data_IF_038181892366
#
_entry.id   IF_038181892366
#
_cell.length_a   1.000
_cell.length_b   1.000
_cell.length_c   1.000
_cell.angle_alpha   90.00
_cell.angle_beta   90.00
_cell.angle_gamma   90.00
#
_symmetry.space_group_name_H-M   'P 1'
#
loop_
_entity.id
_entity.type
_entity.pdbx_description
1 polymer ?
#
# COMPACT_ATOMS: atom_id res chain seq x y z
N UNK A 1 -19.07 9.47 8.97
CA UNK A 1 -17.97 8.11 8.88
C UNK A 1 -17.82 7.69 7.27
N UNK A 2 -16.43 7.62 6.37
CA UNK A 2 -16.39 6.79 5.33
C UNK A 2 -16.03 5.72 5.74
N UNK A 3 -16.72 4.58 4.84
CA UNK A 3 -16.55 3.25 4.83
C UNK A 3 -15.18 3.47 3.73
N UNK A 4 -14.44 2.12 4.29
CA UNK A 4 -13.05 2.16 3.59
C UNK A 4 -13.30 0.88 2.88
N UNK A 5 -12.94 0.50 1.99
CA UNK A 5 -13.18 -0.78 1.04
C UNK A 5 -11.98 -1.11 -0.09
N UNK A 6 -11.33 -2.58 0.09
CA UNK A 6 -10.05 -2.59 -0.45
C UNK A 6 -10.78 -3.74 -1.63
N UNK A 7 -10.23 -3.45 -2.34
CA UNK A 7 -10.59 -4.34 -4.02
C UNK A 7 -8.93 -4.31 -4.38
N UNK A 8 -8.51 -5.51 -4.05
CA UNK A 8 -7.40 -6.39 -4.25
C UNK A 8 -7.01 -7.09 -5.97
N UNK A 9 -8.26 -7.28 -6.17
CA UNK A 9 -7.88 -8.14 -8.02
C UNK A 9 -8.96 -7.84 -9.04
N UNK A 10 -8.79 -7.79 -10.08
CA UNK A 10 -9.92 -7.76 -11.24
C UNK A 10 -10.54 -8.80 -11.00
N UNK A 11 -11.26 -9.34 -10.15
CA UNK A 11 -13.00 -10.39 -10.33
C UNK A 11 -13.59 -9.47 -10.02
N UNK A 12 -14.45 -9.66 -11.43
CA UNK A 12 -15.90 -9.25 -11.98
C UNK A 12 -17.16 -9.28 -11.01
N UNK A 13 -16.82 -10.36 -10.17
CA UNK A 13 -17.90 -10.85 -9.26
C UNK A 13 -17.62 -10.52 -7.43
N UNK A 14 -16.44 -10.43 -7.30
CA UNK A 14 -15.68 -9.60 -5.94
C UNK A 14 -16.16 -8.02 -6.48
N UNK A 15 -16.04 -7.41 -7.57
CA UNK A 15 -16.47 -6.37 -8.07
C UNK A 15 -17.63 -6.11 -7.77
N UNK A 16 -18.01 -6.33 -8.39
CA UNK A 16 -20.11 -6.09 -8.27
C UNK A 16 -20.84 -6.48 -6.94
N UNK A 17 -20.70 -7.37 -6.25
CA UNK A 17 -20.78 -7.85 -4.99
C UNK A 17 -20.61 -6.23 -3.79
N UNK A 18 -18.99 -5.91 -4.39
CA UNK A 18 -18.61 -4.67 -3.28
C UNK A 18 -19.42 -3.72 -3.42
N UNK A 19 -19.51 -3.47 -4.84
CA UNK A 19 -19.90 -2.02 -5.13
C UNK A 19 -22.11 -2.39 -5.48
N UNK A 20 -22.32 -3.35 -5.48
CA UNK A 20 -23.98 -3.33 -5.33
C UNK A 20 -24.37 -2.59 -4.28
N UNK A 21 -24.38 -2.53 -3.08
CA UNK A 21 -25.04 -1.74 -1.56
C UNK A 21 -24.40 -0.35 -2.41
N UNK A 22 -23.56 0.35 -3.00
CA UNK A 22 -22.90 1.15 -2.66
C UNK A 22 -23.52 2.84 -3.83
N UNK A 23 -24.20 3.74 -3.03
CA UNK A 23 -24.87 4.39 -4.00
C UNK A 23 -23.01 5.50 -5.70
N UNK A 24 -23.51 5.10 -6.10
CA UNK A 24 -22.48 5.79 -7.55
C UNK A 24 -22.01 7.09 -6.93
N UNK A 25 -22.73 8.40 -6.46
CA UNK A 25 -22.59 9.90 -6.49
C UNK A 25 -21.78 9.67 -5.32
N UNK A 26 -22.20 9.13 -4.14
CA UNK A 26 -21.45 8.85 -3.24
C UNK A 26 -19.87 8.41 -2.73
N UNK A 27 -19.45 7.40 -3.78
CA UNK A 27 -18.87 6.48 -4.03
C UNK A 27 -16.82 7.77 -4.81
N UNK A 28 -16.19 7.15 -3.86
CA UNK A 28 -15.19 7.98 -4.21
C UNK A 28 -13.66 6.52 -4.63
N UNK A 29 -12.84 6.50 -5.79
CA UNK A 29 -11.78 5.91 -5.92
C UNK A 29 -10.44 6.01 -5.66
N UNK A 30 -9.95 5.24 -4.74
CA UNK A 30 -8.39 5.80 -4.73
C UNK A 30 -7.79 4.95 -5.66
N UNK A 31 -6.89 4.99 -6.92
CA UNK A 31 -6.20 4.01 -7.57
C UNK A 31 -5.05 4.17 -6.95
N UNK A 32 -4.10 3.46 -6.43
CA UNK A 32 -2.74 3.18 -6.30
C UNK A 32 -1.79 2.30 -6.70
N UNK A 33 -1.37 2.64 -7.71
CA UNK A 33 -0.45 2.08 -8.42
C UNK A 33 1.12 2.86 -8.88
N UNK A 34 1.47 1.68 -8.93
CA UNK A 34 3.38 2.53 -8.84
C UNK A 34 3.23 2.92 -9.97
N UNK A 35 2.96 2.14 -11.09
CA UNK A 35 3.85 2.19 -12.21
C UNK A 35 2.45 2.30 -13.70
N UNK A 36 1.32 2.07 -12.70
CA UNK A 36 0.16 2.48 -14.08
C UNK A 36 0.47 1.17 -15.31
N UNK A 37 0.83 0.59 -15.22
CA UNK A 37 1.30 -1.08 -15.97
C UNK A 37 0.87 -1.85 -15.58
N UNK A 38 0.10 -2.71 -14.48
CA UNK A 38 -0.19 -3.52 -14.18
C UNK A 38 -1.69 -4.18 -14.22
N UNK A 39 -1.43 -5.21 -14.89
CA UNK A 39 -2.72 -5.41 -16.33
C UNK A 39 -4.33 -5.75 -14.92
N UNK A 40 -3.58 -6.43 -13.61
CA UNK A 40 -4.91 -6.03 -12.78
C UNK A 40 -5.36 -5.29 -12.37
N UNK A 41 -4.14 -3.79 -12.30
CA UNK A 41 -4.78 -2.80 -11.76
C UNK A 41 -5.59 -1.47 -12.61
N UNK A 42 -5.37 -2.12 -14.48
CA UNK A 42 -5.67 -1.85 -15.22
C UNK A 42 -7.16 -2.10 -15.67
N UNK A 43 -7.67 -3.28 -15.08
CA UNK A 43 -8.79 -4.12 -15.77
C UNK A 43 -9.28 -3.47 -14.25
N UNK A 44 -9.44 -3.24 -13.01
CA UNK A 44 -10.41 -3.00 -12.01
C UNK A 44 -10.24 -1.51 -12.13
N UNK A 45 -9.58 -0.72 -12.43
CA UNK A 45 -9.98 0.69 -13.22
C UNK A 45 -11.10 1.01 -13.98
N UNK A 46 -10.71 -0.13 -14.99
CA UNK A 46 -11.75 -0.06 -15.92
C UNK A 46 -13.22 0.05 -15.36
N UNK A 47 -13.35 -1.47 -14.85
CA UNK A 47 -14.68 -2.06 -14.02
C UNK A 47 -14.93 -1.14 -12.65
N UNK A 48 -14.54 -0.13 -12.45
CA UNK A 48 -14.42 1.19 -11.93
C UNK A 48 -15.51 2.70 -12.82
N UNK A 49 -14.55 2.50 -13.85
CA UNK A 49 -15.38 3.29 -14.82
C UNK A 49 -16.03 3.31 -15.29
N UNK A 50 -16.48 1.65 -15.32
CA UNK A 50 -17.78 1.47 -16.29
C UNK A 50 -18.78 1.34 -15.39
N UNK A 51 -18.61 1.09 -13.97
CA UNK A 51 -19.81 0.85 -13.06
C UNK A 51 -20.25 2.69 -12.67
N UNK A 52 -19.29 3.26 -12.62
CA UNK A 52 -19.72 5.14 -12.37
C UNK A 52 -20.48 5.43 -13.52
N UNK A 53 -21.55 6.16 -13.08
CA UNK A 53 -22.61 6.96 -14.06
C UNK A 53 -22.13 7.76 -14.55
N UNK A 54 -23.11 7.34 -15.83
CA UNK A 54 -22.41 8.25 -17.34
C UNK A 54 -22.09 9.98 -16.98
N UNK A 55 -23.19 10.36 -16.03
CA UNK A 55 -23.14 11.83 -15.48
C UNK A 55 -22.61 12.06 -14.56
N UNK A 56 -21.56 11.26 -14.11
CA UNK A 56 -20.64 11.22 -13.09
C UNK A 56 -19.39 11.90 -13.63
N UNK A 57 -18.60 12.84 -13.13
CA UNK A 57 -17.68 13.18 -13.49
C UNK A 57 -16.42 12.45 -13.05
N UNK A 58 -15.45 11.50 -14.08
CA UNK A 58 -14.42 11.17 -13.49
C UNK A 58 -13.32 11.72 -12.55
N UNK A 59 -12.98 12.68 -12.94
CA UNK A 59 -12.39 13.59 -11.95
C UNK A 59 -13.07 14.05 -10.64
N UNK A 60 -14.06 13.69 -10.44
CA UNK A 60 -15.12 13.93 -9.05
C UNK A 60 -15.19 12.58 -8.27
N UNK A 61 -14.67 11.54 -8.83
CA UNK A 61 -15.47 10.68 -8.60
C UNK A 61 -13.51 9.78 -8.14
N UNK A 62 -12.68 10.15 -8.76
CA UNK A 62 -11.22 9.45 -9.28
C UNK A 62 -10.08 9.91 -8.79
N UNK A 63 -9.05 9.41 -7.75
CA UNK A 63 -8.17 10.27 -7.84
C UNK A 63 -6.73 8.98 -7.95
N UNK A 64 -5.77 9.61 -8.66
CA UNK A 64 -4.63 8.47 -8.94
C UNK A 64 -3.47 8.60 -7.98
N UNK A 65 -2.86 7.63 -7.33
CA UNK A 65 -1.40 7.65 -6.30
C UNK A 65 -0.68 6.94 -7.21
N UNK A 66 0.96 7.75 -7.49
CA UNK A 66 1.31 7.10 -8.77
C UNK A 66 2.51 7.77 -8.68
N UNK A 67 3.71 6.56 -8.82
CA UNK A 67 5.49 7.52 -9.40
C UNK A 67 5.25 7.75 -11.08
N UNK A 68 4.67 7.46 -11.88
CA UNK A 68 4.22 8.16 -13.21
C UNK A 68 2.98 8.59 -13.50
N UNK A 69 3.04 10.09 -13.60
CA UNK A 69 1.76 11.15 -13.38
C UNK A 69 1.58 10.90 -14.86
N UNK A 70 2.24 10.95 -15.79
CA UNK A 70 2.04 10.82 -16.95
C UNK A 70 1.18 9.98 -17.83
N UNK A 71 1.33 8.32 -17.07
CA UNK A 71 0.91 7.93 -17.63
C UNK A 71 -0.59 7.90 -17.11
N UNK A 72 -0.60 8.44 -15.68
CA UNK A 72 -1.52 8.32 -15.16
C UNK A 72 -2.79 9.74 -16.05
N UNK A 73 -2.01 11.08 -16.35
CA UNK A 73 -2.93 11.66 -17.21
C UNK A 73 -3.13 10.95 -18.42
N UNK A 74 -2.28 9.89 -19.36
CA UNK A 74 -2.71 9.13 -20.42
C UNK A 74 -4.11 8.59 -19.89
N UNK A 75 -4.34 8.09 -18.71
CA UNK A 75 -5.83 7.28 -18.50
C UNK A 75 -6.81 8.28 -18.10
N UNK A 76 -6.73 9.44 -17.97
CA UNK A 76 -7.80 10.45 -17.93
C UNK A 76 -7.93 11.11 -16.61
N UNK A 77 -6.74 10.81 -15.67
CA UNK A 77 -6.11 11.31 -14.31
C UNK A 77 -6.16 12.84 -14.22
N UNK A 78 -6.84 13.78 -13.60
CA UNK A 78 -6.40 14.87 -13.49
C UNK A 78 -5.41 15.42 -12.08
N UNK A 79 -6.48 14.44 -11.05
CA UNK A 79 -6.19 14.37 -9.39
C UNK A 79 -5.32 13.54 -9.35
N UNK A 80 -4.35 13.73 -9.22
CA UNK A 80 -3.02 12.88 -8.45
C UNK A 80 -2.00 13.33 -7.42
N UNK A 81 -1.76 12.01 -6.60
CA UNK A 81 -0.56 12.37 -5.31
C UNK A 81 0.63 11.53 -6.27
N UNK A 82 1.32 12.67 -6.08
CA UNK A 82 2.90 11.54 -6.88
C UNK A 82 3.71 11.29 -5.62
N UNK A 83 4.95 10.14 -6.19
CA UNK A 83 5.95 10.24 -4.90
C UNK A 83 7.12 9.69 -5.61
N UNK A 84 8.09 9.54 -5.19
CA UNK A 84 8.92 9.18 -5.85
C UNK A 84 9.78 7.74 -6.28
N UNK A 85 9.71 7.20 -7.66
CA UNK A 85 9.84 6.27 -8.38
C UNK A 85 10.91 5.19 -7.80
N UNK A 86 11.72 6.05 -6.96
CA UNK A 86 12.83 5.10 -6.08
C UNK A 86 12.31 4.08 -4.82
N UNK A 87 11.24 4.89 -4.26
CA UNK A 87 10.01 3.75 -3.23
C UNK A 87 10.10 2.61 -3.62
N UNK A 88 10.42 1.62 -3.38
CA UNK A 88 10.60 0.29 -3.35
C UNK A 88 8.96 -0.43 -3.11
N UNK A 89 8.36 -1.23 -3.52
CA UNK A 89 7.14 -2.02 -3.30
C UNK A 89 6.76 -2.49 -1.33
N UNK A 90 7.49 -2.86 -0.68
CA UNK A 90 7.66 -3.42 0.54
C UNK A 90 7.78 -2.27 1.78
N UNK A 91 8.41 -0.78 0.78
CA UNK A 91 8.52 0.51 1.74
C UNK A 91 7.78 1.25 0.91
N UNK A 92 6.57 1.09 0.42
CA UNK A 92 5.28 1.27 -0.01
C UNK A 92 4.56 2.67 1.03
N UNK A 93 4.42 1.91 2.24
CA UNK A 93 3.82 1.85 3.02
C UNK A 93 4.04 3.53 4.06
N UNK A 94 5.46 3.77 3.58
CA UNK A 94 6.11 4.90 4.04
C UNK A 94 5.46 6.60 3.39
N UNK A 95 4.63 5.75 2.28
CA UNK A 95 4.89 6.49 0.92
C UNK A 95 3.50 7.26 0.84
N UNK A 96 2.76 8.11 -0.41
CA UNK A 96 1.55 8.29 -0.55
C UNK A 96 0.82 6.89 -0.88
N UNK A 97 1.13 5.89 -0.76
CA UNK A 97 0.42 4.76 -1.44
C UNK A 97 -0.61 4.55 -0.03
N UNK A 98 0.08 4.53 1.20
CA UNK A 98 -0.83 4.18 2.59
C UNK A 98 -1.84 5.37 2.70
N UNK A 99 -1.96 6.31 1.68
CA UNK A 99 -3.07 7.04 1.72
C UNK A 99 -4.06 6.50 2.65
N UNK A 100 -5.09 5.26 1.78
CA UNK A 100 -6.25 4.67 2.13
C UNK A 100 -6.22 4.12 3.60
N UNK A 101 -4.54 4.10 4.03
CA UNK A 101 -4.64 3.74 5.37
C UNK A 101 -4.75 4.35 6.39
N UNK A 102 -3.51 5.36 6.15
CA UNK A 102 -4.06 6.89 7.11
C UNK A 102 -5.56 7.62 6.64
N UNK A 103 -6.11 7.73 6.39
CA UNK A 103 -7.78 7.79 6.28
C UNK A 103 -8.31 7.47 7.76
N UNK A 104 -7.84 6.01 7.97
CA UNK A 104 -9.00 4.91 8.42
C UNK A 104 -7.78 4.90 9.39
N UNK A 105 -6.60 5.59 9.96
CA UNK A 105 -5.89 5.77 11.21
C UNK A 105 -6.39 7.06 11.64
N UNK A 106 -6.45 8.04 10.61
CA UNK A 106 -6.74 9.55 11.33
C UNK A 106 -5.30 9.86 11.71
N UNK A 107 -5.24 10.12 12.94
CA UNK A 107 -3.63 10.86 13.97
C UNK A 107 -3.13 10.00 14.47
N UNK A 108 -3.56 8.40 14.27
CA UNK A 108 -2.68 7.56 14.61
C UNK A 108 -1.69 7.45 13.58
N UNK A 109 -1.66 7.72 12.41
CA UNK A 109 -0.83 7.74 10.68
C UNK A 109 0.54 8.24 11.67
N UNK A 110 0.44 9.63 12.10
CA UNK A 110 1.79 10.43 12.40
C UNK A 110 2.67 9.99 13.00
N UNK A 111 1.88 9.05 14.22
CA UNK A 111 2.98 8.26 15.12
C UNK A 111 3.61 7.03 14.50
N UNK A 112 3.10 6.29 13.61
CA UNK A 112 3.23 5.48 12.84
C UNK A 112 4.49 5.95 12.14
N UNK A 113 4.65 6.73 11.30
CA UNK A 113 5.36 7.88 10.49
C UNK A 113 6.41 8.21 11.37
N UNK A 114 6.23 8.59 12.69
CA UNK A 114 7.25 8.98 13.61
C UNK A 114 8.34 7.61 14.18
N UNK A 115 7.25 6.36 14.13
CA UNK A 115 7.92 5.09 14.62
C UNK A 115 9.28 4.89 13.58
N UNK A 116 8.63 5.11 12.37
CA UNK A 116 9.35 5.13 11.41
C UNK A 116 10.49 5.96 11.10
N UNK A 117 10.31 6.95 11.44
CA UNK A 117 11.83 8.17 11.58
C UNK A 117 12.39 7.44 12.23
N UNK A 118 11.84 7.40 13.87
CA UNK A 118 13.35 7.15 14.42
C UNK A 118 14.02 5.82 14.39
N UNK A 119 13.33 4.75 13.74
CA UNK A 119 13.98 3.49 12.91
C UNK A 119 15.16 3.78 12.13
N UNK A 120 14.68 4.82 11.40
CA UNK A 120 15.31 5.33 10.17
C UNK A 120 16.90 6.20 11.39
N UNK A 121 16.28 7.09 12.10
CA UNK A 121 17.82 7.47 12.82
C UNK A 121 18.62 6.76 13.34
N UNK A 122 18.25 5.82 14.07
CA UNK A 122 18.80 4.69 15.26
C UNK A 122 19.51 3.81 14.46
N UNK A 123 19.26 3.27 12.58
CA UNK A 123 20.00 2.64 11.92
C UNK A 123 21.19 3.85 11.24
N UNK A 124 21.05 4.86 10.98
CA UNK A 124 21.94 5.67 10.77
C UNK A 124 23.07 6.30 12.23
N UNK A 125 22.80 6.40 12.94
CA UNK A 125 23.26 7.18 13.97
C UNK A 125 23.78 6.79 15.35
N UNK A 126 22.96 5.21 15.53
CA UNK A 126 23.05 4.34 16.45
C UNK A 126 24.07 3.35 16.09
N UNK A 127 25.16 3.00 16.66
CA UNK A 127 25.68 1.86 16.46
C UNK A 127 25.20 0.93 17.08
N UNK A 128 24.93 0.67 18.36
CA UNK A 128 24.36 -0.44 18.96
C UNK A 128 23.22 -0.82 17.98
N UNK A 129 22.42 -0.10 17.44
CA UNK A 129 21.41 -0.49 16.86
C UNK A 129 21.81 -1.31 15.51
N UNK A 130 22.86 -0.55 14.95
CA UNK A 130 23.72 -1.14 13.45
C UNK A 130 24.20 -2.19 14.09
N UNK A 131 24.82 -2.56 14.83
CA UNK A 131 25.53 -4.35 15.15
C UNK A 131 24.43 -4.96 15.73
N UNK A 132 23.18 -4.60 16.17
CA UNK A 132 21.86 -5.48 16.24
C UNK A 132 21.50 -5.74 15.13
N UNK A 133 21.39 -4.95 13.96
CA UNK A 133 21.23 -5.14 12.46
C UNK A 133 21.99 -6.23 11.55
N UNK A 134 22.77 -5.85 11.82
CA UNK A 134 24.29 -7.05 11.58
C UNK A 134 24.30 -8.44 11.95
N UNK A 135 24.18 -8.24 13.38
CA UNK A 135 23.82 -9.81 13.77
C UNK A 135 22.76 -10.52 13.63
N UNK A 136 21.31 -9.88 13.03
CA UNK A 136 20.58 -10.53 12.76
C UNK A 136 21.01 -11.01 11.32
N UNK A 137 21.27 -10.06 10.56
CA UNK A 137 21.67 -10.28 9.16
C UNK A 137 22.70 -11.69 8.93
N UNK A 138 23.69 -11.26 9.51
CA UNK A 138 24.67 -12.60 9.45
C UNK A 138 24.17 -13.58 10.69
N UNK A 139 23.35 -13.89 11.26
CA UNK A 139 22.47 -15.13 12.01
C UNK A 139 21.62 -15.67 11.16
N UNK A 140 21.14 -14.91 10.03
CA UNK A 140 20.23 -15.63 8.89
C UNK A 140 21.25 -16.24 7.51
N UNK A 141 21.98 -15.40 7.22
CA UNK A 141 23.16 -16.07 6.20
C UNK A 141 24.00 -17.60 7.02
N UNK A 142 23.92 -17.37 8.33
CA UNK A 142 24.61 -18.11 8.91
C UNK A 142 23.65 -19.40 8.80
N UNK A 143 22.44 -19.24 9.51
CA UNK A 143 21.28 -20.61 9.44
C UNK A 143 21.00 -21.17 7.77
N UNK A 144 21.06 -20.08 6.81
CA UNK A 144 20.39 -20.39 5.76
C UNK A 144 21.78 -21.28 4.86
N UNK A 145 23.24 -20.47 4.80
CA UNK A 145 24.31 -20.93 4.14
C UNK A 145 25.20 -22.35 4.67
N UNK A 146 25.45 -22.17 5.94
CA UNK A 146 26.03 -23.09 6.55
C UNK A 146 25.34 -24.33 7.33
N UNK A 147 24.36 -23.83 8.23
CA UNK A 147 23.27 -24.81 8.72
C UNK A 147 22.41 -25.36 8.01
N UNK A 148 22.13 -25.11 6.66
CA UNK A 148 20.99 -25.41 5.73
C UNK A 148 20.06 -25.57 6.55
N UNK A 149 19.12 -24.48 7.33
CA UNK A 149 17.82 -24.20 7.80
C UNK A 149 17.36 -23.29 6.73
N UNK A 150 16.14 -23.97 6.09
CA UNK A 150 16.03 -23.73 4.84
C UNK A 150 14.49 -22.47 5.33
N UNK A 151 13.77 -22.96 6.22
CA UNK A 151 12.54 -22.35 7.20
C UNK A 151 13.13 -21.46 8.24
N UNK A 152 12.14 -20.48 7.93
CA UNK A 152 12.15 -19.10 8.73
C UNK A 152 11.02 -18.89 9.79
N UNK A 153 11.13 -19.02 10.97
CA UNK A 153 9.17 -19.03 11.65
C UNK A 153 9.42 -17.38 12.13
N UNK A 154 8.49 -16.76 11.87
CA UNK A 154 8.06 -15.16 12.68
C UNK A 154 7.30 -15.61 13.73
N UNK A 155 7.21 -15.17 15.30
CA UNK A 155 6.32 -15.38 15.80
C UNK A 155 5.57 -13.92 16.87
N UNK A 156 4.83 -13.61 16.25
CA UNK A 156 4.19 -12.49 17.14
C UNK A 156 3.16 -13.13 18.15
N UNK A 157 3.50 -12.61 19.08
CA UNK A 157 2.76 -12.54 20.65
C UNK A 157 1.77 -11.73 21.16
N UNK A 158 1.96 -10.51 20.12
CA UNK A 158 0.85 -9.69 20.81
C UNK A 158 -0.43 -9.35 19.55
N UNK A 159 -1.29 -9.89 20.19
CA UNK A 159 -2.84 -9.85 19.16
C UNK A 159 -2.72 -8.51 18.03
N UNK A 160 -2.16 -7.40 18.56
CA UNK A 160 -2.33 -6.44 17.56
C UNK A 160 -1.22 -6.66 16.53
N UNK A 161 -0.22 -7.26 16.81
CA UNK A 161 0.68 -7.78 15.50
C UNK A 161 0.36 -9.11 14.52
N UNK A 162 -0.86 -9.45 14.84
CA UNK A 162 -1.32 -10.54 14.40
C UNK A 162 -0.92 -10.84 13.27
N UNK A 163 -1.63 -9.87 11.94
CA UNK A 163 -1.53 -9.83 10.89
C UNK A 163 0.44 -9.64 10.14
N UNK A 164 0.95 -8.81 11.02
CA UNK A 164 2.33 -8.63 10.62
C UNK A 164 3.23 -10.14 10.03
N UNK A 165 2.75 -11.48 10.36
CA UNK A 165 3.87 -12.42 9.47
C UNK A 165 3.10 -12.06 7.98
N UNK A 166 1.30 -11.95 7.80
CA UNK A 166 1.26 -12.07 6.40
C UNK A 166 2.08 -10.59 5.22
N UNK A 167 2.57 -9.61 6.01
CA UNK A 167 3.24 -8.51 5.76
C UNK A 167 4.91 -8.92 5.50
N UNK A 168 5.52 -9.94 6.61
CA UNK A 168 7.15 -9.68 6.95
C UNK A 168 7.34 -10.88 5.55
#
# INVERSE_FOLDING_TARGET
HFNHIFLTGPDHIEFNETVEPLAQEETFFIVSSKSFSTDETLQSLELAKNWILKNCDFNSHFIAITSQPNKAKELGFNNMITFPNEIGGRYSMWSPIALPAILELGKGFIEFLKGGGEADNQLLYDNEYKDFIKTLSFSDLWYSNFMHRETRVLLTYSWKMRFFNDYA
#
